data_IF_603523552254
#
_entry.id   IF_603523552254
#
_cell.length_a   1.000
_cell.length_b   1.000
_cell.length_c   1.000
_cell.angle_alpha   90.00
_cell.angle_beta   90.00
_cell.angle_gamma   90.00
#
_symmetry.space_group_name_H-M   'P 1'
#
loop_
_entity.id
_entity.type
_entity.pdbx_description
1 polymer ?
#
# COMPACT_ATOMS: atom_id res chain seq x y z
N UNK A 1 -25.10 -7.16 5.20
CA UNK A 1 -24.04 -6.37 5.01
C UNK A 1 -22.94 -6.54 4.04
N UNK A 2 -22.98 -5.93 3.02
CA UNK A 2 -22.20 -6.07 1.84
C UNK A 2 -20.92 -5.63 2.10
N UNK A 3 -20.59 -6.71 1.51
CA UNK A 3 -18.85 -6.53 1.30
C UNK A 3 -17.95 -5.86 0.42
N UNK A 4 -16.89 -4.84 0.25
CA UNK A 4 -16.21 -3.67 -0.84
C UNK A 4 -15.89 -4.89 -2.17
N UNK A 5 -16.25 -4.72 -3.34
CA UNK A 5 -15.46 -6.10 -4.00
C UNK A 5 -14.42 -4.85 -5.07
N UNK A 6 -13.32 -5.63 -4.66
CA UNK A 6 -12.22 -4.87 -5.48
C UNK A 6 -11.96 -5.98 -6.73
N UNK A 7 -11.93 -5.12 -7.80
CA UNK A 7 -10.97 -5.55 -8.91
C UNK A 7 -10.19 -6.72 -9.22
N UNK A 8 -10.27 -7.81 -9.95
CA UNK A 8 -9.01 -8.57 -9.46
C UNK A 8 -7.76 -7.56 -9.85
N UNK A 9 -7.45 -7.49 -11.38
CA UNK A 9 -6.48 -6.42 -11.48
C UNK A 9 -5.92 -5.70 -10.15
N UNK A 10 -6.93 -4.69 -9.81
CA UNK A 10 -6.31 -3.89 -8.53
C UNK A 10 -5.79 -4.93 -7.45
N UNK A 11 -6.71 -6.27 -6.98
CA UNK A 11 -6.44 -6.52 -5.95
C UNK A 11 -5.28 -6.96 -5.87
N UNK A 12 -4.94 -7.61 -7.39
CA UNK A 12 -3.12 -8.33 -7.36
C UNK A 12 -2.37 -7.26 -7.10
N UNK A 13 -2.14 -5.73 -7.15
CA UNK A 13 -1.35 -5.08 -7.15
C UNK A 13 -1.30 -4.98 -5.20
N UNK A 14 -2.59 -4.81 -4.72
CA UNK A 14 -2.28 -4.97 -2.97
C UNK A 14 -1.72 -6.39 -2.92
N UNK A 15 -2.23 -7.17 -3.12
CA UNK A 15 -1.38 -8.20 -2.53
C UNK A 15 -0.12 -8.81 -2.94
N UNK A 16 0.29 -7.86 -4.08
CA UNK A 16 1.62 -7.71 -4.47
C UNK A 16 2.47 -6.98 -3.23
N UNK A 17 1.79 -5.76 -2.73
CA UNK A 17 2.38 -5.16 -1.68
C UNK A 17 2.55 -5.91 -0.31
N UNK A 18 1.16 -6.67 0.06
CA UNK A 18 0.84 -7.20 1.37
C UNK A 18 2.30 -8.33 1.41
N UNK A 19 1.67 -8.74 0.34
CA UNK A 19 2.26 -10.76 0.34
C UNK A 19 4.10 -9.89 0.15
N UNK A 20 4.57 -8.97 -0.55
CA UNK A 20 6.13 -8.20 -0.49
C UNK A 20 6.32 -7.99 1.14
N UNK A 21 5.48 -6.81 1.59
CA UNK A 21 5.73 -7.08 3.22
C UNK A 21 5.98 -8.38 3.95
N UNK A 22 4.80 -9.24 4.13
CA UNK A 22 4.90 -10.58 4.68
C UNK A 22 6.04 -11.50 4.32
N UNK A 23 6.72 -11.61 3.35
CA UNK A 23 7.80 -12.51 2.80
C UNK A 23 9.39 -11.83 3.16
N UNK A 24 8.90 -10.16 3.14
CA UNK A 24 10.45 -9.20 3.74
C UNK A 24 11.12 -9.32 1.64
N UNK A 25 10.16 -9.98 0.90
CA UNK A 25 10.06 -9.44 -0.85
C UNK A 25 10.82 -8.47 -1.02
N UNK A 26 11.50 -7.51 -1.20
CA UNK A 26 11.46 -6.15 -1.66
C UNK A 26 11.13 -6.39 -3.00
N UNK A 27 11.68 -7.22 -3.72
CA UNK A 27 11.44 -7.50 -5.13
C UNK A 27 9.61 -7.69 -5.61
N UNK A 28 8.90 -7.67 -4.93
CA UNK A 28 7.61 -8.50 -4.78
C UNK A 28 6.68 -7.21 -4.73
N UNK A 29 7.20 -6.59 -3.27
CA UNK A 29 6.87 -5.07 -2.99
C UNK A 29 7.12 -4.08 -3.87
N UNK A 30 7.76 -4.38 -4.87
CA UNK A 30 8.20 -3.13 -6.17
C UNK A 30 7.29 -2.98 -6.93
N UNK A 31 7.06 -4.41 -7.43
CA UNK A 31 5.89 -4.74 -8.14
C UNK A 31 4.73 -4.15 -8.22
N UNK A 32 4.06 -3.81 -7.06
CA UNK A 32 2.86 -3.31 -7.06
C UNK A 32 2.96 -1.59 -6.90
N UNK A 33 4.52 -1.00 -7.42
CA UNK A 33 4.86 0.76 -6.85
C UNK A 33 4.68 1.01 -8.05
N UNK A 34 4.56 2.30 -8.67
CA UNK A 34 5.42 2.98 -9.36
C UNK A 34 6.55 3.73 -9.10
N UNK A 35 7.06 3.80 -10.43
CA UNK A 35 8.91 4.35 -9.99
C UNK A 35 9.10 5.66 -8.80
N UNK A 36 7.46 6.38 -9.04
CA UNK A 36 8.23 7.99 -8.40
C UNK A 36 7.43 7.88 -7.30
N UNK A 37 6.65 6.67 -6.84
CA UNK A 37 5.83 6.80 -5.69
C UNK A 37 6.07 7.42 -4.61
N UNK A 38 5.08 7.94 -3.82
CA UNK A 38 5.67 8.93 -2.51
C UNK A 38 4.71 7.84 -1.17
N UNK A 39 5.44 8.06 -0.23
CA UNK A 39 4.82 8.11 1.32
C UNK A 39 4.49 9.18 2.04
N UNK A 40 3.61 9.83 2.48
CA UNK A 40 3.02 10.35 2.82
C UNK A 40 2.52 10.06 4.45
N UNK A 41 2.74 10.88 5.59
CA UNK A 41 2.06 10.52 7.22
C UNK A 41 2.36 11.88 7.94
N UNK A 42 1.51 11.28 9.16
CA UNK A 42 1.80 12.69 10.07
C UNK A 42 2.82 11.85 11.19
N UNK A 43 3.17 12.81 11.53
CA UNK A 43 4.47 12.54 12.36
C UNK A 43 4.40 13.83 13.53
N UNK A 44 4.01 13.58 14.42
CA UNK A 44 3.70 14.80 15.67
C UNK A 44 2.97 15.80 15.17
N UNK A 45 2.37 15.54 14.56
CA UNK A 45 1.31 17.03 14.10
C UNK A 45 2.09 17.51 12.41
N UNK A 46 3.06 17.07 12.10
CA UNK A 46 3.76 17.28 10.97
C UNK A 46 3.57 16.40 9.57
N UNK A 47 3.26 16.76 8.88
CA UNK A 47 2.92 16.49 7.40
C UNK A 47 4.38 15.84 7.10
N UNK A 48 4.81 14.95 6.53
CA UNK A 48 6.28 13.90 5.99
C UNK A 48 6.04 13.15 5.10
N UNK A 49 6.42 13.69 3.71
CA UNK A 49 6.36 13.22 2.33
C UNK A 49 7.52 12.30 2.04
N UNK A 50 7.64 11.28 1.46
CA UNK A 50 9.23 11.00 1.43
C UNK A 50 8.54 10.09 0.47
N UNK A 51 10.37 10.23 -0.50
CA UNK A 51 10.07 9.12 -2.05
C UNK A 51 9.54 7.54 -1.19
N UNK A 52 8.83 6.63 -2.26
CA UNK A 52 8.82 5.61 -1.71
C UNK A 52 10.24 4.54 -0.84
N UNK A 53 11.42 4.79 -0.88
CA UNK A 53 12.51 4.46 -0.32
C UNK A 53 12.31 4.08 0.82
N UNK A 54 11.71 4.86 1.69
CA UNK A 54 11.55 4.95 2.83
C UNK A 54 10.80 3.51 3.08
N UNK A 55 9.78 3.24 2.47
CA UNK A 55 8.74 2.24 2.25
C UNK A 55 10.20 0.97 2.45
N UNK A 56 10.80 0.82 1.25
CA UNK A 56 11.60 -0.09 0.92
C UNK A 56 12.70 -1.09 2.16
N UNK A 57 13.37 0.37 2.68
CA UNK A 57 14.18 0.71 3.70
C UNK A 57 13.36 -0.09 4.48
N UNK A 58 12.47 0.14 5.52
CA UNK A 58 11.71 -0.64 6.62
C UNK A 58 10.93 -2.02 5.94
N UNK A 59 10.94 -2.43 5.25
CA UNK A 59 10.32 -3.85 4.63
C UNK A 59 11.64 -4.89 4.35
N UNK A 60 12.78 -3.75 4.16
CA UNK A 60 13.95 -4.67 4.05
C UNK A 60 14.74 -4.68 5.73
N UNK A 61 14.18 -4.01 6.68
CA UNK A 61 14.85 -3.88 7.80
C UNK A 61 14.16 -4.84 8.32
N UNK A 62 12.81 -4.51 8.30
CA UNK A 62 12.01 -5.66 9.41
C UNK A 62 12.30 -7.13 8.99
N UNK A 63 12.34 -7.69 8.07
CA UNK A 63 12.75 -9.04 7.09
C UNK A 63 11.37 -9.11 7.01
N UNK A 64 10.69 -10.72 7.20
CA UNK A 64 9.56 -11.02 6.89
C UNK A 64 8.56 -11.19 8.10
N UNK A 65 7.31 -10.36 8.18
CA UNK A 65 6.44 -10.48 9.49
C UNK A 65 4.91 -10.84 9.22
N UNK A 66 4.37 -10.77 10.03
CA UNK A 66 2.64 -10.66 10.04
C UNK A 66 2.48 -9.77 9.11
N UNK A 67 1.60 -9.39 7.91
CA UNK A 67 1.08 -8.78 6.79
C UNK A 67 -0.45 -8.87 6.36
N UNK A 68 -1.38 -8.15 6.79
CA UNK A 68 -2.79 -8.33 6.47
C UNK A 68 -3.76 -7.02 6.03
N UNK A 69 -4.48 -7.38 5.22
CA UNK A 69 -5.49 -6.07 5.43
C UNK A 69 -6.82 -6.25 5.36
N UNK A 70 -7.79 -4.62 5.94
CA UNK A 70 -9.24 -5.47 5.38
C UNK A 70 -9.46 -3.91 4.38
N UNK A 71 -10.30 -4.30 3.68
CA UNK A 71 -10.82 -2.92 3.06
C UNK A 71 -12.07 -2.69 3.08
N UNK A 72 -11.68 -1.09 3.42
CA UNK A 72 -12.47 0.15 4.21
C UNK A 72 -13.87 0.64 3.08
N UNK A 73 -12.64 0.71 1.95
CA UNK A 73 -13.50 1.88 0.80
C UNK A 73 -12.32 1.76 -0.38
N UNK A 74 -13.27 1.93 -1.52
CA UNK A 74 -12.81 1.94 -3.08
C UNK A 74 -13.29 2.74 -4.01
N UNK A 75 -12.62 4.08 -4.42
CA UNK A 75 -13.46 4.75 -5.12
C UNK A 75 -12.86 4.43 -6.86
N UNK A 76 -13.19 3.82 -7.82
CA UNK A 76 -12.46 4.27 -9.58
C UNK A 76 -13.48 4.37 -10.44
N UNK A 77 -12.55 4.90 -11.58
CA UNK A 77 -12.76 4.57 -12.67
C UNK A 77 -11.83 4.00 -13.69
N UNK A 78 -12.17 4.14 -14.76
CA UNK A 78 -11.36 3.22 -15.76
C UNK A 78 -9.67 3.17 -15.92
N UNK A 79 -9.30 4.46 -14.98
CA UNK A 79 -7.70 4.47 -15.24
C UNK A 79 -6.80 5.18 -13.74
N UNK A 80 -7.75 5.31 -12.85
CA UNK A 80 -7.32 5.80 -11.80
C UNK A 80 -8.52 5.04 -10.20
N UNK A 81 -7.47 5.06 -9.48
CA UNK A 81 -8.30 4.04 -8.30
C UNK A 81 -7.78 4.70 -6.52
N UNK A 82 -8.80 4.87 -5.68
CA UNK A 82 -8.20 4.94 -4.70
C UNK A 82 -9.01 4.68 -3.38
N UNK A 83 -8.08 3.52 -2.43
CA UNK A 83 -8.39 2.58 -1.67
C UNK A 83 -8.09 2.71 -0.47
N UNK A 84 -8.94 2.37 0.25
CA UNK A 84 -8.64 2.61 1.82
C UNK A 84 -8.24 1.34 2.30
N UNK A 85 -7.75 1.01 3.39
CA UNK A 85 -7.15 -0.04 3.62
C UNK A 85 -7.20 -0.49 5.14
N UNK A 86 -7.69 -1.36 6.06
CA UNK A 86 -7.20 -1.40 7.47
C UNK A 86 -6.00 -2.04 7.78
N UNK A 87 -4.87 -1.77 7.62
CA UNK A 87 -3.86 -2.63 7.86
C UNK A 87 -3.54 -3.54 8.79
N UNK A 88 -3.08 -4.63 9.09
CA UNK A 88 -2.07 -4.91 10.36
C UNK A 88 -0.51 -5.85 9.89
N UNK A 89 0.48 -5.67 10.49
CA UNK A 89 2.08 -5.70 10.19
C UNK A 89 2.21 -5.95 11.50
N UNK A 90 2.89 -7.27 11.57
CA UNK A 90 3.18 -7.50 12.97
C UNK A 90 4.52 -6.75 13.76
N UNK A 91 5.16 -5.75 12.75
CA UNK A 91 6.27 -4.93 13.25
C UNK A 91 5.98 -3.19 13.28
N UNK A 92 4.93 -2.66 12.32
CA UNK A 92 4.54 -2.00 11.92
C UNK A 92 2.86 -0.94 12.49
N UNK A 93 2.46 -2.03 13.61
CA UNK A 93 1.22 -2.18 14.34
C UNK A 93 0.09 -2.38 13.03
N UNK A 94 -0.97 -1.32 13.59
CA UNK A 94 -2.38 -1.41 12.61
C UNK A 94 -2.69 0.47 12.05
N UNK A 95 -1.48 0.29 10.95
CA UNK A 95 -2.34 1.92 10.52
C UNK A 95 -3.50 1.81 9.59
N UNK A 96 -4.29 2.77 9.33
CA UNK A 96 -5.06 2.77 8.06
C UNK A 96 -3.97 3.11 7.11
N UNK A 97 -4.31 2.65 6.15
CA UNK A 97 -3.25 3.07 4.84
C UNK A 97 -4.33 3.48 3.50
N UNK A 98 -3.75 4.29 2.23
CA UNK A 98 -4.58 4.78 1.64
C UNK A 98 -3.72 4.62 0.40
N UNK A 99 -4.05 3.85 -0.76
CA UNK A 99 -3.27 4.33 -1.98
C UNK A 99 -4.06 4.87 -2.65
N UNK A 100 -3.09 5.40 -3.62
CA UNK A 100 -3.55 6.32 -5.20
C UNK A 100 -2.92 5.31 -5.69
N UNK A 101 -3.65 4.74 -6.63
CA UNK A 101 -3.42 4.09 -7.88
C UNK A 101 -3.40 4.48 -9.25
N UNK A 102 -2.69 4.52 -10.80
CA UNK A 102 -2.72 4.25 -11.05
C UNK A 102 -2.95 3.30 -12.59
N UNK A 103 -3.51 2.82 -13.50
CA UNK A 103 -3.41 2.45 -14.62
C UNK A 103 -2.27 2.08 -15.86
N UNK A 104 -1.90 1.73 -15.34
CA UNK A 104 -0.51 1.67 -16.76
C UNK A 104 -0.44 0.02 -17.88
N UNK A 105 0.25 0.45 -18.83
CA UNK A 105 0.04 -0.72 -19.47
C UNK A 105 0.76 -1.73 -18.41
N UNK A 106 1.05 -1.66 -17.85
CA UNK A 106 1.61 -3.07 -17.11
C UNK A 106 0.71 -3.30 -15.98
N UNK A 107 -0.27 -2.89 -16.13
CA UNK A 107 -1.32 -3.42 -14.55
C UNK A 107 -1.57 -1.94 -13.63
N UNK A 108 -2.23 -2.08 -12.54
CA UNK A 108 -2.43 -0.73 -12.09
C UNK A 108 -1.08 -0.75 -11.07
N UNK A 109 -0.53 0.32 -10.43
CA UNK A 109 0.29 0.74 -9.96
C UNK A 109 -0.09 2.03 -8.60
N UNK A 110 0.33 1.46 -7.58
CA UNK A 110 0.24 2.31 -6.52
C UNK A 110 1.33 3.84 -6.85
N UNK A 111 1.34 4.96 -6.68
CA UNK A 111 1.46 6.10 -6.92
C UNK A 111 1.55 6.84 -6.00
N UNK A 112 0.88 6.88 -4.82
CA UNK A 112 0.96 7.15 -3.32
C UNK A 112 0.27 6.26 -2.16
N UNK A 113 1.26 6.27 -1.17
CA UNK A 113 0.75 5.66 0.05
C UNK A 113 0.63 6.50 1.29
N UNK A 114 -0.79 6.66 1.77
CA UNK A 114 -0.85 7.63 2.96
C UNK A 114 -0.94 6.20 4.09
N UNK A 115 -0.66 7.12 5.09
CA UNK A 115 -0.56 6.26 6.30
C UNK A 115 -1.11 7.31 7.84
N UNK A 116 -1.86 6.67 7.96
CA UNK A 116 -2.12 7.28 9.51
C UNK A 116 -1.54 6.31 10.52
N UNK A 117 -1.28 6.92 12.16
CA UNK A 117 -0.84 5.72 12.74
C UNK A 117 -2.10 5.42 13.71
N UNK A 118 -3.01 5.39 12.89
CA UNK A 118 -4.26 5.43 13.58
C UNK A 118 -4.99 6.75 14.85
#
# INVERSE_FOLDING_TARGET
MSEIKVPEEILKTINYYYDGVRNGDLNLAKKSMALWATMSLNQNGNVNTVPIQAFYDWVENCGPQESSYKVLGLIKNDKTAMINLQSHYGKGGDPITSFGLVKSDEGWKIVSKLVSDK
#
